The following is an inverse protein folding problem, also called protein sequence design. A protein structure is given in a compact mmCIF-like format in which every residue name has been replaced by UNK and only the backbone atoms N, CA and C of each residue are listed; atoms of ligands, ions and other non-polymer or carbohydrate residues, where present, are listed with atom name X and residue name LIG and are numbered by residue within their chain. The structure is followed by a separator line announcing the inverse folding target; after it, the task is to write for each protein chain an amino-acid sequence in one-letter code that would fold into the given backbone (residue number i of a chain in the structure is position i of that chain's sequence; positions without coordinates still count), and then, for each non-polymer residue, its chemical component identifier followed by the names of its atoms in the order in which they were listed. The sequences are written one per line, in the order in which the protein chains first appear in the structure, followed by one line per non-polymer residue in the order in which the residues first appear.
data_IF_676297069243
#
_entry.id   IF_676297069243
#
_cell.length_a   1.000
_cell.length_b   1.000
_cell.length_c   1.000
_cell.angle_alpha   90.00
_cell.angle_beta   90.00
_cell.angle_gamma   90.00
#
_symmetry.space_group_name_H-M   'P 1'
#
loop_
_entity.id
_entity.type
_entity.pdbx_description
1 polymer ?
#
# COMPACT_ATOMS: atom_id res chain seq x y z
N UNK A 1 -8.23 -0.56 -34.84
CA UNK A 1 -9.48 -0.56 -33.62
C UNK A 1 -9.25 -0.74 -32.20
N UNK A 2 -9.99 0.04 -31.71
CA UNK A 2 -9.83 0.92 -30.15
C UNK A 2 -10.45 -0.36 -29.35
N UNK A 3 -9.75 -1.31 -28.66
CA UNK A 3 -9.38 -1.91 -27.75
C UNK A 3 -10.17 -1.81 -26.60
N UNK A 4 -11.52 -1.17 -26.46
CA UNK A 4 -11.70 -0.54 -25.27
C UNK A 4 -12.10 -1.23 -24.34
N UNK A 5 -11.42 -0.56 -22.99
CA UNK A 5 -11.12 -1.99 -21.27
C UNK A 5 -12.80 -1.81 -21.32
N UNK A 6 -12.74 -2.89 -20.38
CA UNK A 6 -14.61 -3.02 -20.18
C UNK A 6 -14.28 -3.40 -18.32
N UNK A 7 -14.68 -2.35 -17.38
CA UNK A 7 -14.73 -2.10 -16.23
C UNK A 7 -16.13 -2.75 -16.00
N UNK A 8 -16.00 -4.32 -15.57
CA UNK A 8 -17.24 -4.51 -14.77
C UNK A 8 -17.59 -4.53 -13.51
N UNK A 9 -18.41 -3.22 -13.53
CA UNK A 9 -18.65 -3.07 -11.98
C UNK A 9 -19.83 -3.72 -11.29
N UNK A 10 -19.25 -4.75 -10.54
CA UNK A 10 -20.23 -5.85 -9.66
C UNK A 10 -20.69 -5.25 -8.62
N UNK A 11 -22.03 -4.47 -8.32
CA UNK A 11 -22.33 -4.17 -6.92
C UNK A 11 -23.10 -4.94 -6.54
N UNK A 12 -22.33 -5.41 -5.65
CA UNK A 12 -23.24 -6.02 -4.17
C UNK A 12 -23.70 -5.29 -3.25
N UNK A 13 -25.06 -5.37 -3.44
CA UNK A 13 -25.80 -4.41 -2.20
C UNK A 13 -25.45 -5.53 -1.29
N UNK A 14 -24.97 -5.33 -0.21
CA UNK A 14 -25.35 -5.93 1.44
C UNK A 14 -26.75 -4.90 1.62
N UNK A 15 -27.73 -4.63 1.86
CA UNK A 15 -28.70 -4.01 2.39
C UNK A 15 -28.61 -4.18 3.99
N UNK A 16 -27.92 -3.66 4.68
CA UNK A 16 -27.83 -3.59 5.84
C UNK A 16 -28.11 -2.37 6.50
N UNK A 17 -29.02 -2.20 7.41
CA UNK A 17 -29.71 -1.45 8.30
C UNK A 17 -29.53 -0.23 8.56
N UNK A 18 -29.85 0.98 8.22
CA UNK A 18 -29.04 2.67 8.61
C UNK A 18 -28.68 2.34 9.88
N UNK A 19 -27.22 3.06 10.01
CA UNK A 19 -26.57 3.59 10.65
C UNK A 19 -25.36 4.43 10.08
N UNK A 20 -25.02 5.74 10.98
CA UNK A 20 -24.51 6.86 9.76
C UNK A 20 -23.24 6.02 8.99
N UNK A 21 -23.57 6.33 7.72
CA UNK A 21 -22.94 6.28 6.58
C UNK A 21 -21.37 5.79 6.93
N UNK A 22 -21.11 4.48 6.71
CA UNK A 22 -20.02 4.07 6.68
C UNK A 22 -19.02 4.37 5.42
N UNK A 23 -17.83 5.12 5.81
CA UNK A 23 -17.40 5.53 4.49
C UNK A 23 -17.23 3.93 3.34
N UNK A 24 -17.59 4.22 2.34
CA UNK A 24 -17.22 3.02 1.35
C UNK A 24 -15.94 3.30 0.12
N UNK A 25 -15.49 2.22 -0.54
CA UNK A 25 -14.43 2.13 -1.63
C UNK A 25 -14.17 1.15 -2.18
N UNK A 26 -14.02 1.08 -3.75
CA UNK A 26 -14.40 0.16 -4.73
C UNK A 26 -12.64 -0.71 -4.28
N UNK A 27 -13.37 -1.96 -4.65
CA UNK A 27 -12.35 -2.85 -4.20
C UNK A 27 -11.89 -3.56 -5.57
N UNK A 28 -10.80 -3.93 -6.04
CA UNK A 28 -10.52 -5.21 -7.11
C UNK A 28 -8.62 -5.50 -7.20
N UNK A 29 -8.73 -6.98 -7.65
CA UNK A 29 -7.62 -7.81 -7.71
C UNK A 29 -7.22 -7.52 -8.94
N UNK A 30 -5.95 -7.30 -9.28
CA UNK A 30 -5.36 -7.88 -10.73
C UNK A 30 -4.44 -8.58 -10.48
N UNK A 31 -3.74 -9.10 -11.69
CA UNK A 31 -2.74 -10.01 -11.45
C UNK A 31 -1.59 -8.88 -12.98
N UNK A 32 -0.06 -8.32 -12.33
CA UNK A 32 0.28 -7.55 -13.18
C UNK A 32 1.07 -8.77 -14.00
N UNK A 33 1.16 -8.03 -15.66
CA UNK A 33 1.77 -9.00 -16.11
C UNK A 33 2.86 -9.18 -16.31
N UNK A 34 3.14 -10.47 -16.65
CA UNK A 34 5.18 -11.05 -16.27
C UNK A 34 6.04 -9.82 -16.42
N UNK A 35 7.02 -9.51 -15.48
CA UNK A 35 8.03 -8.65 -16.13
C UNK A 35 7.94 -7.42 -15.80
N UNK A 36 6.32 -6.96 -15.71
CA UNK A 36 5.92 -6.11 -15.50
C UNK A 36 6.84 -4.85 -14.58
N UNK A 37 6.86 -5.24 -13.54
CA UNK A 37 7.46 -4.59 -12.13
C UNK A 37 8.76 -4.28 -12.08
N UNK A 38 9.55 -5.43 -12.96
CA UNK A 38 11.04 -4.88 -13.66
C UNK A 38 11.19 -3.93 -14.50
N UNK A 39 10.56 -3.28 -15.83
CA UNK A 39 10.74 -2.50 -16.28
C UNK A 39 9.60 -1.67 -15.68
N UNK A 40 8.93 -1.12 -14.67
CA UNK A 40 8.09 -0.15 -14.08
C UNK A 40 9.10 1.22 -14.25
N UNK A 41 10.17 0.97 -13.45
CA UNK A 41 11.10 2.39 -13.41
C UNK A 41 11.80 2.69 -14.33
N UNK A 42 12.29 2.05 -15.43
CA UNK A 42 12.01 2.50 -16.64
C UNK A 42 10.91 3.25 -17.32
N UNK A 43 9.95 2.64 -17.28
CA UNK A 43 8.35 2.82 -18.37
C UNK A 43 8.53 4.24 -17.48
N UNK A 44 8.37 4.44 -16.22
CA UNK A 44 7.70 5.52 -15.51
C UNK A 44 9.03 6.91 -15.86
N UNK A 45 10.05 6.69 -15.81
CA UNK A 45 11.01 7.35 -16.84
C UNK A 45 10.78 8.06 -18.18
N UNK A 46 10.25 7.05 -19.06
CA UNK A 46 10.15 7.11 -20.14
C UNK A 46 8.52 8.09 -20.26
N UNK A 47 7.89 7.89 -19.32
CA UNK A 47 6.66 8.63 -19.32
C UNK A 47 6.74 10.16 -18.60
N UNK A 48 7.88 10.33 -17.79
CA UNK A 48 7.91 11.19 -16.70
C UNK A 48 7.27 11.47 -15.54
N UNK A 49 6.41 10.29 -15.29
CA UNK A 49 6.03 9.97 -14.01
C UNK A 49 6.84 10.27 -12.78
N UNK A 50 6.87 11.02 -11.75
CA UNK A 50 7.24 11.60 -10.78
C UNK A 50 7.17 9.86 -9.70
N UNK A 51 8.85 9.59 -9.46
CA UNK A 51 8.48 8.62 -8.73
C UNK A 51 9.66 8.91 -7.35
N UNK A 52 9.07 7.69 -6.24
CA UNK A 52 10.27 7.86 -5.26
C UNK A 52 10.54 5.92 -4.96
N UNK A 53 11.72 5.84 -5.14
CA UNK A 53 11.95 4.50 -5.03
C UNK A 53 13.31 4.08 -4.08
N UNK A 54 12.87 3.30 -3.46
CA UNK A 54 13.83 2.85 -1.87
C UNK A 54 15.12 2.18 -2.63
N UNK A 55 16.42 2.50 -2.01
CA UNK A 55 17.31 1.90 -2.72
C UNK A 55 18.14 1.40 -1.51
N UNK A 56 19.62 1.18 -1.41
CA UNK A 56 20.73 0.75 -0.66
C UNK A 56 20.65 1.85 0.38
N UNK A 57 21.06 3.63 -0.44
CA UNK A 57 20.77 4.24 0.24
C UNK A 57 19.91 5.19 0.87
N UNK A 58 18.58 4.97 0.82
CA UNK A 58 17.58 5.07 1.39
C UNK A 58 16.60 5.57 0.16
N UNK A 59 15.17 6.33 0.24
CA UNK A 59 14.59 6.62 -0.83
C UNK A 59 14.74 7.85 -1.40
N UNK A 60 14.58 7.77 -2.75
CA UNK A 60 14.96 8.57 -3.95
C UNK A 60 14.00 8.69 -4.50
N UNK A 61 13.66 10.37 -4.49
CA UNK A 61 12.65 11.06 -5.32
C UNK A 61 13.04 11.32 -6.29
N UNK A 62 12.06 11.54 -7.61
CA UNK A 62 12.41 11.89 -8.66
C UNK A 62 11.23 12.64 -9.20
N UNK A 63 11.67 13.81 -10.02
CA UNK A 63 10.26 14.68 -10.61
C UNK A 63 9.85 15.78 -9.47
N UNK A 64 10.17 15.36 -8.34
CA UNK A 64 9.66 16.31 -7.18
C UNK A 64 11.09 16.23 -6.28
N UNK A 65 11.41 17.27 -5.65
CA UNK A 65 12.33 17.82 -4.60
C UNK A 65 12.20 16.91 -3.15
N UNK A 66 11.25 16.48 -2.86
CA UNK A 66 10.80 15.45 -2.42
C UNK A 66 9.87 14.65 -2.07
N UNK A 67 9.76 13.83 -0.85
CA UNK A 67 8.25 12.79 -0.96
C UNK A 67 6.87 13.65 -0.44
N UNK A 68 6.97 15.02 0.15
CA UNK A 68 5.45 15.46 0.43
C UNK A 68 4.99 16.08 -1.33
N UNK A 69 6.26 17.10 -1.89
CA UNK A 69 5.78 17.59 -3.12
C UNK A 69 5.59 16.34 -4.29
N UNK A 70 6.21 15.19 -3.80
CA UNK A 70 5.51 14.28 -4.45
C UNK A 70 4.38 13.57 -4.80
N UNK A 71 3.92 13.65 -3.19
CA UNK A 71 2.48 13.48 -2.94
C UNK A 71 1.20 14.42 -3.52
N UNK A 72 1.84 15.37 -3.17
CA UNK A 72 1.02 16.86 -2.91
C UNK A 72 1.06 16.98 -5.14
N UNK A 73 1.51 16.35 -5.78
CA UNK A 73 1.80 16.13 -7.58
C UNK A 73 0.26 15.74 -7.50
N UNK A 74 -0.32 14.85 -7.11
CA UNK A 74 -1.53 14.32 -7.74
C UNK A 74 -1.11 13.09 -8.05
N UNK A 75 -0.40 12.91 -9.12
CA UNK A 75 0.26 11.55 -9.74
C UNK A 75 2.23 11.07 -9.30
N UNK A 76 1.60 9.89 -8.38
CA UNK A 76 3.00 9.31 -8.13
C UNK A 76 3.28 8.09 -8.36
N UNK A 77 4.48 7.37 -7.97
CA UNK A 77 5.07 5.93 -8.17
C UNK A 77 5.89 5.44 -7.17
N UNK A 78 5.43 4.84 -6.19
CA UNK A 78 6.31 4.27 -5.13
C UNK A 78 6.79 2.42 -6.19
N UNK A 79 8.44 2.83 -5.66
CA UNK A 79 8.99 1.11 -5.73
C UNK A 79 9.93 1.34 -4.64
N UNK A 80 9.74 0.03 -4.47
CA UNK A 80 10.45 -1.20 -3.24
C UNK A 80 10.79 -2.44 -3.49
N UNK A 81 12.00 -2.65 -4.19
CA UNK A 81 11.55 -4.03 -4.71
C UNK A 81 11.05 -4.01 -5.52
N UNK A 82 10.23 -5.45 -5.04
CA UNK A 82 9.26 -6.30 -6.02
C UNK A 82 8.11 -5.56 -5.36
N UNK A 83 7.54 -4.58 -4.68
CA UNK A 83 6.58 -3.96 -4.03
C UNK A 83 6.18 -2.57 -4.94
N UNK A 84 5.08 -2.05 -5.07
CA UNK A 84 5.05 -0.85 -5.68
C UNK A 84 3.61 -0.19 -5.17
N UNK A 85 3.73 0.80 -5.78
CA UNK A 85 2.06 1.65 -5.66
C UNK A 85 1.99 2.81 -6.47
N UNK A 86 1.04 2.56 -6.98
CA UNK A 86 0.87 3.97 -8.28
C UNK A 86 -0.60 4.39 -7.53
N UNK A 87 -0.46 6.25 -7.71
CA UNK A 87 -1.29 7.10 -7.05
C UNK A 87 -1.84 7.73 -7.83
N UNK A 88 -2.97 8.34 -8.12
CA UNK A 88 -3.60 9.27 -8.86
C UNK A 88 -4.89 10.07 -8.01
N UNK A 89 -4.74 11.42 -7.86
CA UNK A 89 -5.45 12.42 -6.98
C UNK A 89 -5.86 13.18 -7.56
N UNK A 90 -7.17 13.11 -7.95
CA UNK A 90 -7.95 14.10 -9.04
C UNK A 90 -8.92 14.67 -8.90
N UNK A 91 -9.27 16.07 -8.22
CA UNK A 91 -10.55 16.37 -7.33
C UNK A 91 -11.10 15.35 -6.22
N UNK A 92 -12.04 14.74 -6.54
CA UNK A 92 -12.57 14.39 -5.34
C UNK A 92 -11.96 12.69 -5.29
N UNK A 93 -11.60 12.21 -6.26
CA UNK A 93 -10.91 11.01 -6.69
C UNK A 93 -9.59 10.48 -6.34
N UNK A 94 -9.49 9.40 -5.38
CA UNK A 94 -8.21 8.71 -4.71
C UNK A 94 -8.12 7.48 -5.55
N UNK A 95 -7.51 7.53 -6.40
CA UNK A 95 -7.39 5.89 -7.37
C UNK A 95 -5.70 5.31 -7.00
N UNK A 96 -5.51 3.93 -6.55
CA UNK A 96 -4.18 3.51 -6.11
C UNK A 96 -3.94 2.02 -6.83
N UNK A 97 -2.94 1.54 -7.39
CA UNK A 97 -2.92 0.26 -7.98
C UNK A 97 -1.58 0.03 -6.73
N UNK A 98 -1.64 -0.80 -5.75
CA UNK A 98 -0.84 -1.50 -5.26
C UNK A 98 -0.06 -3.12 -5.05
N UNK A 99 0.46 -3.56 -4.54
CA UNK A 99 0.91 -4.74 -4.82
C UNK A 99 2.54 -5.20 -4.76
N UNK A 100 2.62 -6.36 -5.36
CA UNK A 100 3.67 -7.08 -5.76
C UNK A 100 3.59 -7.71 -7.45
N UNK A 101 5.10 -8.64 -7.53
CA UNK A 101 5.03 -9.12 -8.91
C UNK A 101 3.98 -10.32 -9.41
N UNK A 102 3.12 -10.33 -8.08
CA UNK A 102 2.44 -11.73 -8.48
C UNK A 102 0.52 -11.31 -8.34
N UNK A 103 0.16 -10.21 -7.01
CA UNK A 103 -0.95 -9.97 -7.02
C UNK A 103 -0.52 -8.38 -6.56
N UNK A 104 -2.00 -7.63 -7.48
CA UNK A 104 -1.97 -5.88 -7.10
C UNK A 104 -3.83 -6.34 -6.79
N UNK A 105 -3.91 -5.00 -5.40
CA UNK A 105 -5.01 -4.35 -4.92
C UNK A 105 -5.42 -3.15 -5.91
N UNK A 106 -6.96 -3.07 -6.49
CA UNK A 106 -6.90 -1.84 -7.34
C UNK A 106 -7.78 -0.86 -6.37
N UNK A 107 -7.67 0.06 -5.66
CA UNK A 107 -8.51 0.84 -4.71
C UNK A 107 -8.77 2.28 -5.08
N UNK A 108 -10.07 2.40 -5.48
CA UNK A 108 -10.62 3.55 -5.69
C UNK A 108 -12.00 4.37 -4.50
N UNK A 109 -11.08 5.44 -4.35
CA UNK A 109 -12.18 6.35 -3.35
C UNK A 109 -12.88 7.30 -4.36
N UNK A 110 -13.97 8.08 -3.78
CA UNK A 110 -14.55 9.00 -3.84
C UNK A 110 -14.65 9.77 -2.42
N UNK A 111 -14.22 10.83 -1.91
CA UNK A 111 -14.64 11.85 -0.44
C UNK A 111 -15.91 11.68 -0.28
N UNK A 112 -17.12 10.87 -0.15
CA UNK A 112 -18.34 11.19 -0.47
C UNK A 112 -19.21 9.75 -0.39
N UNK A 113 -20.69 10.31 -0.63
CA UNK A 113 -21.36 8.81 -1.19
C UNK A 113 -21.19 8.22 -2.15
N UNK A 114 -20.32 8.94 -3.23
CA UNK A 114 -20.79 8.50 -4.78
C UNK A 114 -19.55 7.73 -5.04
N UNK A 115 -19.95 6.27 -5.73
CA UNK A 115 -19.24 5.64 -5.85
C UNK A 115 -18.77 6.04 -7.49
N UNK A 116 -17.83 6.25 -8.21
CA UNK A 116 -17.36 5.92 -9.39
C UNK A 116 -16.29 5.33 -9.82
N UNK A 117 -16.35 4.96 -10.96
CA UNK A 117 -15.30 3.39 -11.63
C UNK A 117 -14.13 4.72 -11.53
N UNK A 118 -12.65 4.02 -11.60
CA UNK A 118 -11.38 5.13 -12.12
C UNK A 118 -11.45 5.18 -13.13
N UNK A 119 -10.95 6.67 -13.36
CA UNK A 119 -10.68 7.14 -14.46
C UNK A 119 -10.01 6.80 -15.43
N UNK A 120 -10.33 7.17 -16.94
CA UNK A 120 -9.79 6.67 -17.92
C UNK A 120 -8.37 6.62 -17.88
N UNK A 121 -7.78 8.59 -17.33
CA UNK A 121 -6.80 8.48 -17.27
C UNK A 121 -5.89 7.90 -16.14
N UNK A 122 -6.05 7.62 -15.36
CA UNK A 122 -5.66 6.34 -14.45
C UNK A 122 -5.03 4.84 -15.27
N UNK A 123 -6.77 4.72 -15.60
CA UNK A 123 -6.38 2.91 -16.45
C UNK A 123 -5.72 3.24 -17.07
N UNK A 124 -5.63 4.49 -18.12
CA UNK A 124 -4.58 4.69 -19.31
C UNK A 124 -3.20 4.53 -18.56
N UNK A 125 -2.74 5.33 -17.93
CA UNK A 125 -1.18 5.35 -17.13
C UNK A 125 -0.81 3.87 -16.18
N UNK A 126 -1.80 3.30 -15.70
CA UNK A 126 -1.41 1.63 -15.63
C UNK A 126 -1.49 0.96 -16.42
N UNK A 127 -1.76 1.13 -18.02
CA UNK A 127 -1.59 0.40 -18.92
C UNK A 127 -0.01 0.67 -19.87
N UNK A 128 -0.10 2.39 -19.59
CA UNK A 128 1.37 2.40 -20.43
C UNK A 128 2.68 2.45 -19.10
N UNK A 129 2.21 2.27 -17.83
CA UNK A 129 3.19 1.73 -16.79
C UNK A 129 3.38 -0.11 -17.28
N UNK A 130 2.44 -0.62 -18.53
CA UNK A 130 2.25 -2.03 -18.11
C UNK A 130 1.78 -2.77 -16.96
N UNK A 131 1.33 -2.25 -16.13
CA UNK A 131 0.74 -2.69 -15.27
C UNK A 131 -0.89 -3.13 -15.32
N UNK A 132 -0.93 -2.71 -16.67
CA UNK A 132 -2.80 -3.36 -16.89
C UNK A 132 -2.44 -3.68 -18.54
N UNK A 133 -2.94 -4.95 -18.69
CA UNK A 133 -3.41 -5.65 -20.04
C UNK A 133 -4.12 -4.40 -20.54
N UNK A 134 -3.93 -4.27 -21.74
CA UNK A 134 -5.11 -3.99 -23.06
C UNK A 134 -6.21 -4.49 -23.59
N UNK A 135 -8.12 -4.11 -22.69
CA UNK A 135 -8.77 -5.32 -23.04
C UNK A 135 -8.71 -6.09 -21.74
N UNK A 136 -8.35 -6.04 -20.39
CA UNK A 136 -8.65 -6.84 -19.79
C UNK A 136 -9.93 -6.50 -19.00
N UNK A 137 -10.27 -6.89 -17.95
CA UNK A 137 -11.60 -6.93 -17.04
C UNK A 137 -11.48 -6.91 -15.80
N UNK A 138 -11.78 -5.93 -15.16
CA UNK A 138 -11.16 -5.64 -13.91
C UNK A 138 -12.82 -5.63 -12.86
N UNK A 139 -12.74 -6.68 -11.85
CA UNK A 139 -14.16 -6.67 -11.32
C UNK A 139 -13.61 -5.57 -10.02
N UNK A 140 -14.77 -4.67 -10.17
CA UNK A 140 -14.59 -3.59 -8.80
C UNK A 140 -15.77 -4.49 -7.68
N UNK A 141 -15.57 -4.62 -6.44
CA UNK A 141 -16.59 -4.62 -5.37
C UNK A 141 -16.78 -3.83 -4.48
N UNK A 142 -17.99 -3.37 -3.67
CA UNK A 142 -17.94 -1.74 -3.03
C UNK A 142 -17.66 -2.34 -1.24
N UNK A 143 -16.54 -2.14 -0.93
CA UNK A 143 -15.99 -2.57 0.52
C UNK A 143 -16.20 -1.51 1.51
N UNK A 144 -17.20 -1.51 2.63
CA UNK A 144 -16.76 -0.53 3.86
C UNK A 144 -15.57 -0.66 4.77
N UNK A 145 -15.70 0.75 5.29
CA UNK A 145 -14.60 1.26 5.77
C UNK A 145 -14.60 0.69 7.39
N UNK A 146 -13.81 -0.03 7.81
CA UNK A 146 -13.66 -0.54 9.30
C UNK A 146 -13.86 0.43 10.33
N UNK A 147 -14.42 0.81 10.87
CA UNK A 147 -14.52 1.77 11.92
C UNK A 147 -13.78 1.17 13.50
N UNK A 148 -13.34 0.25 13.24
CA UNK A 148 -12.80 -0.77 14.62
C UNK A 148 -11.71 -1.28 14.33
N UNK A 149 -10.32 -0.74 15.06
CA UNK A 149 -9.14 -1.99 14.50
C UNK A 149 -9.32 -3.32 13.83
N UNK A 150 -9.13 -4.01 13.08
CA UNK A 150 -9.60 -5.25 12.60
C UNK A 150 -8.81 -6.30 13.59
N UNK A 151 -9.63 -7.42 14.04
CA UNK A 151 -8.80 -8.39 14.65
C UNK A 151 -8.11 -9.37 14.08
N UNK A 152 -6.85 -9.08 14.69
CA UNK A 152 -5.30 -9.77 14.19
C UNK A 152 -6.00 -11.38 14.08
N UNK A 153 -5.84 -12.28 12.87
CA UNK A 153 -5.76 -13.62 12.43
C UNK A 153 -4.76 -14.50 13.81
N UNK A 154 -5.60 -15.47 13.99
CA UNK A 154 -4.53 -16.65 15.06
C UNK A 154 -3.16 -16.72 14.16
N UNK A 155 -2.32 -16.74 14.86
CA UNK A 155 -0.91 -16.84 13.83
C UNK A 155 -0.33 -16.07 13.54
N UNK A 156 -0.65 -14.64 13.40
CA UNK A 156 -0.08 -13.22 12.87
C UNK A 156 0.49 -12.69 14.14
N UNK A 157 1.54 -12.55 14.42
CA UNK A 157 2.01 -12.08 15.79
C UNK A 157 2.18 -10.17 15.66
N UNK A 158 0.99 -9.31 14.70
CA UNK A 158 1.30 -8.41 14.83
C UNK A 158 0.83 -7.49 15.89
N UNK A 159 0.78 -6.28 16.09
CA UNK A 159 0.33 -5.52 16.87
C UNK A 159 -1.13 -4.73 15.99
N UNK A 160 -2.44 -4.57 17.01
CA UNK A 160 -3.23 -4.45 16.23
C UNK A 160 -3.84 -3.34 14.60
N UNK A 161 -2.79 -2.02 15.28
CA UNK A 161 -2.08 -1.07 14.57
C UNK A 161 -1.73 -1.26 13.25
N UNK A 162 -0.98 -1.73 13.65
CA UNK A 162 0.29 -2.68 12.49
C UNK A 162 -0.58 -3.39 11.15
N UNK A 163 -1.67 -4.11 11.54
CA UNK A 163 -2.75 -5.15 10.84
C UNK A 163 -3.65 -4.62 10.46
N UNK A 164 -3.76 -3.23 10.89
CA UNK A 164 -5.35 -1.97 10.37
C UNK A 164 -4.37 -1.45 8.96
N UNK A 165 -2.83 -1.07 9.73
CA UNK A 165 -2.50 -0.29 8.21
C UNK A 165 -2.58 -1.39 7.07
N UNK A 166 -1.90 -2.42 7.28
CA UNK A 166 -2.01 -3.86 5.99
C UNK A 166 -2.95 -3.58 5.25
N UNK A 167 -4.70 -3.56 6.15
CA UNK A 167 -5.76 -3.45 5.28
C UNK A 167 -6.64 -2.68 4.80
N UNK A 168 -5.57 -1.23 5.17
CA UNK A 168 -6.03 0.01 4.93
C UNK A 168 -6.08 0.73 3.53
N UNK A 169 -7.27 1.19 2.92
CA UNK A 169 -7.28 1.30 1.59
C UNK A 169 -6.28 2.39 1.14
N UNK A 170 -5.73 3.16 1.94
CA UNK A 170 -4.42 4.48 2.16
C UNK A 170 -3.40 4.28 3.12
N UNK A 171 -2.48 3.62 2.65
CA UNK A 171 -1.72 3.50 3.83
C UNK A 171 -0.44 4.30 4.19
N UNK A 172 -0.81 5.44 3.24
CA UNK A 172 0.57 6.95 3.69
C UNK A 172 -0.62 7.51 4.76
N UNK A 173 -2.01 7.87 4.77
CA UNK A 173 -3.06 8.45 5.33
C UNK A 173 -2.78 7.85 7.34
N UNK A 174 -3.17 6.42 6.75
CA UNK A 174 -3.24 5.38 7.76
C UNK A 174 -2.02 5.55 8.35
N UNK A 175 -0.77 5.39 7.96
CA UNK A 175 0.30 5.52 8.69
C UNK A 175 0.54 6.71 9.18
N UNK A 176 0.07 8.22 8.95
CA UNK A 176 0.09 9.25 9.55
C UNK A 176 -0.92 9.03 10.65
N UNK A 177 -2.12 8.77 10.31
CA UNK A 177 -3.20 8.95 11.44
C UNK A 177 -2.73 7.77 12.62
N UNK A 178 -1.85 6.43 12.43
CA UNK A 178 -1.69 6.25 13.66
C UNK A 178 -0.41 6.55 14.41
N UNK A 179 0.34 7.60 13.55
CA UNK A 179 1.43 7.95 14.27
C UNK A 179 2.86 7.27 14.02
N UNK A 180 2.60 5.93 12.61
CA UNK A 180 3.68 5.41 12.17
C UNK A 180 4.55 6.08 11.69
N UNK A 181 5.94 5.69 11.76
CA UNK A 181 7.31 6.12 11.12
C UNK A 181 7.30 5.59 9.94
N UNK A 182 6.84 6.09 9.00
CA UNK A 182 7.03 5.33 7.15
C UNK A 182 7.90 6.26 6.61
N UNK A 183 8.35 5.50 5.56
CA UNK A 183 9.28 6.18 4.65
C UNK A 183 9.26 5.52 3.29
N UNK A 184 8.70 5.79 1.97
CA UNK A 184 7.87 5.41 1.02
C UNK A 184 7.18 3.69 1.49
N UNK A 185 7.46 3.48 0.83
CA UNK A 185 6.23 1.99 0.82
C UNK A 185 6.63 1.14 2.30
N UNK A 186 7.59 1.43 3.05
CA UNK A 186 8.49 1.07 4.45
C UNK A 186 7.50 1.84 5.39
N UNK A 187 7.85 1.27 7.06
CA UNK A 187 7.11 0.99 8.23
C UNK A 187 8.20 1.25 9.19
N UNK A 188 8.65 1.55 10.00
CA UNK A 188 9.44 1.35 11.09
C UNK A 188 8.67 0.68 12.28
N UNK A 189 9.28 -0.82 12.41
CA UNK A 189 8.91 -1.59 13.65
C UNK A 189 9.71 -1.91 14.25
N UNK A 190 9.73 -2.75 15.63
CA UNK A 190 10.18 -3.82 16.15
C UNK A 190 9.75 -4.70 16.32
N UNK A 191 10.14 -6.17 16.24
CA UNK A 191 10.10 -7.29 16.21
C UNK A 191 10.59 -7.98 17.59
N UNK A 192 10.31 -8.37 18.26
CA UNK A 192 10.52 -9.57 19.03
C UNK A 192 10.90 -10.72 18.73
N UNK A 193 12.31 -11.51 18.31
CA UNK A 193 12.43 -12.86 17.80
C UNK A 193 13.41 -12.96 18.68
N UNK A 194 13.21 -14.57 18.72
CA UNK A 194 13.77 -15.75 19.75
C UNK A 194 15.12 -16.52 18.66
N UNK A 195 15.43 -15.57 17.77
CA UNK A 195 15.91 -16.31 16.78
C UNK A 195 16.51 -15.38 15.52
N UNK A 196 16.87 -15.60 14.48
CA UNK A 196 17.22 -15.22 13.16
C UNK A 196 15.66 -15.02 12.18
N UNK A 197 15.70 -14.27 11.91
CA UNK A 197 13.96 -13.96 10.56
C UNK A 197 14.79 -14.69 9.65
N UNK A 198 13.88 -15.13 8.63
CA UNK A 198 14.05 -15.62 7.53
C UNK A 198 14.81 -14.92 6.80
N UNK A 199 15.19 -15.65 5.79
CA UNK A 199 16.59 -14.73 4.47
C UNK A 199 15.99 -13.94 3.88
N UNK A 200 14.63 -13.51 3.69
CA UNK A 200 14.23 -12.83 2.78
C UNK A 200 13.55 -11.28 3.64
N UNK A 201 13.62 -11.60 5.06
CA UNK A 201 13.39 -10.44 6.03
C UNK A 201 14.29 -9.66 6.31
N UNK A 202 15.73 -10.22 6.33
CA UNK A 202 17.48 -9.58 6.58
C UNK A 202 17.43 -8.43 6.28
N UNK A 203 16.79 -7.98 4.65
CA UNK A 203 17.69 -7.16 4.23
C UNK A 203 16.81 -5.58 4.80
N UNK A 204 15.70 -6.21 5.91
CA UNK A 204 14.62 -5.09 6.71
C UNK A 204 15.09 -4.70 7.89
N UNK A 205 16.22 -5.60 8.15
CA UNK A 205 16.75 -5.14 9.86
C UNK A 205 17.89 -4.25 9.59
N UNK A 206 17.46 -2.94 10.75
CA UNK A 206 18.16 -1.42 11.05
C UNK A 206 19.53 -2.12 11.56
N UNK A 207 19.10 -2.73 12.99
CA UNK A 207 19.74 -3.38 14.16
C UNK A 207 18.77 -4.13 14.92
N UNK A 208 19.88 -5.23 15.54
CA UNK A 208 19.29 -5.74 16.32
C UNK A 208 20.02 -5.45 17.54
N UNK A 209 19.21 -5.96 18.57
CA UNK A 209 19.83 -5.82 20.30
C UNK A 209 19.29 -6.81 20.87
N UNK A 210 19.59 -7.96 21.33
CA UNK A 210 19.28 -9.28 22.34
C UNK A 210 17.89 -10.24 21.19
N UNK A 211 17.18 -9.58 21.80
CA UNK A 211 15.83 -10.36 21.46
C UNK A 211 14.79 -9.11 20.90
N UNK A 212 15.61 -8.18 20.15
CA UNK A 212 14.64 -6.83 19.44
C UNK A 212 15.51 -6.95 18.42
N UNK A 213 14.65 -6.28 17.14
CA UNK A 213 15.10 -6.35 16.14
C UNK A 213 14.22 -5.13 15.80
N UNK A 214 15.39 -3.86 15.15
CA UNK A 214 14.38 -2.44 14.36
C UNK A 214 14.61 -2.67 12.73
N UNK A 215 13.32 -3.30 12.34
CA UNK A 215 13.00 -2.90 10.94
C UNK A 215 12.77 -1.85 10.39
N UNK A 216 13.42 -1.43 9.23
CA UNK A 216 12.36 -0.49 7.70
C UNK A 216 11.88 -1.31 7.12
N UNK A 217 10.37 -1.95 7.25
CA UNK A 217 9.82 -2.91 6.13
C UNK A 217 9.05 -2.80 5.55
N UNK A 218 8.71 -3.39 4.31
CA UNK A 218 7.42 -2.82 3.16
C UNK A 218 6.40 -3.04 3.82
N UNK A 219 5.24 -2.06 3.71
CA UNK A 219 3.81 -2.39 4.80
C UNK A 219 2.93 -3.66 4.17
N UNK A 220 3.93 -4.08 3.15
CA UNK A 220 3.06 -5.40 2.20
C UNK A 220 3.21 -6.87 2.87
N UNK A 221 4.89 -6.59 3.56
CA UNK A 221 5.72 -7.74 4.10
C UNK A 221 5.35 -7.87 5.68
N UNK A 222 4.58 -6.76 6.12
CA UNK A 222 4.05 -7.23 7.66
C UNK A 222 3.62 -8.52 7.76
N UNK A 223 2.60 -8.56 7.16
CA UNK A 223 1.80 -10.13 7.58
C UNK A 223 3.36 -11.32 7.54
N UNK A 224 3.93 -11.19 6.47
CA UNK A 224 5.18 -12.19 6.47
C UNK A 224 6.04 -12.87 7.92
N UNK A 225 6.76 -10.99 8.44
CA UNK A 225 7.33 -10.63 9.30
C UNK A 225 6.37 -11.53 10.59
N UNK A 226 5.18 -10.93 10.65
CA UNK A 226 4.07 -11.67 11.70
C UNK A 226 4.13 -12.97 11.98
N UNK A 227 4.07 -13.95 11.02
CA UNK A 227 3.99 -15.39 10.74
C UNK A 227 5.26 -15.79 10.68
N UNK A 228 6.46 -15.21 10.92
CA UNK A 228 7.83 -15.80 11.16
C UNK A 228 7.37 -16.49 11.99
N UNK A 229 7.86 -18.03 12.56
CA UNK A 229 8.42 -18.60 13.23
C UNK A 229 8.86 -18.46 14.55
N UNK A 230 10.36 -17.23 14.19
CA UNK A 230 11.16 -16.91 15.07
C UNK A 230 10.65 -15.39 15.98
N UNK A 231 9.70 -14.62 15.42
CA UNK A 231 8.56 -13.65 15.92
C UNK A 231 7.90 -14.01 16.89
N UNK A 232 7.27 -13.47 18.03
CA UNK A 232 6.69 -13.28 19.18
C UNK A 232 6.00 -12.47 18.67
N UNK A 233 6.36 -11.22 18.85
CA UNK A 233 5.48 -9.91 18.30
C UNK A 233 6.32 -8.84 17.57
N UNK A 234 5.48 -8.04 16.82
CA UNK A 234 5.62 -7.13 15.88
C UNK A 234 4.73 -5.52 16.43
N UNK A 235 5.15 -4.28 16.33
CA UNK A 235 4.67 -3.65 17.15
C UNK A 235 5.36 -2.30 16.34
N UNK A 236 5.00 -1.17 16.52
CA UNK A 236 5.33 0.31 16.40
C UNK A 236 6.43 0.56 17.28
N UNK A 237 7.68 1.23 17.10
CA UNK A 237 8.71 1.73 17.92
C UNK A 237 8.15 2.41 19.47
N UNK A 238 8.57 2.12 20.19
CA UNK A 238 7.81 3.00 21.34
C UNK A 238 8.80 4.54 21.31
N UNK A 239 7.43 5.38 21.01
CA UNK A 239 7.61 6.66 21.25
C UNK A 239 7.35 7.32 23.21
N UNK A 240 8.52 7.31 23.70
CA UNK A 240 8.34 7.87 25.18
C UNK A 240 7.49 9.13 24.73
N UNK A 241 6.77 9.40 25.52
CA UNK A 241 5.88 10.64 25.96
C UNK A 241 6.93 11.70 26.95
N UNK A 242 6.98 12.88 26.05
CA UNK A 242 7.93 13.48 26.33
C UNK A 242 7.70 13.59 27.98
N UNK A 243 8.58 13.50 29.11
CA UNK A 243 8.44 14.05 30.56
C UNK A 243 8.26 15.41 30.44
N UNK A 244 6.95 15.68 30.82
CA UNK A 244 6.47 17.26 31.25
C UNK A 244 7.52 17.62 32.30
N UNK A 245 8.55 18.43 31.71
CA UNK A 245 9.19 19.06 33.28
C UNK A 245 9.18 20.52 32.84
#
# INVERSE_FOLDING_TARGET
MVKRMVVVLAVVLVTGTAFAETPVYLYGEVAPPAGAVDELAARAEDLGTPTAVFTADGLVVRGADDEEELLAGGVYLYLDGDHFLVGMEEGIERAILRGDRDRAELIVWTGGDVMVPPREAFVSLLQELGLLERGCSVTLTVVEFPLKLPRVPEGVNLDPTLWALVQHPDWFGAARDYGLERMGLRVRVVAEASGALAEDLEPYVLSSTGELMDLLIPIGLLPELGRDPAVRAVRPPFTPYPAEG
#
